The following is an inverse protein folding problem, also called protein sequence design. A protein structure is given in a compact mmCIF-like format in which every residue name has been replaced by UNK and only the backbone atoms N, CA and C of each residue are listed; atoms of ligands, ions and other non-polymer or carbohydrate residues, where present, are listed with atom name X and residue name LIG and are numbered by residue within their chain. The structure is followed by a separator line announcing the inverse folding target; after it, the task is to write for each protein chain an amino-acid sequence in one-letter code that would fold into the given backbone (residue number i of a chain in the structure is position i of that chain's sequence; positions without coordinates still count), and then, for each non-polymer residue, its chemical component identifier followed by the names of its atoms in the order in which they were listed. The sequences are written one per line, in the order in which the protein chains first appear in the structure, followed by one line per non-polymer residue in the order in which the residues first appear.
data_IF_194901156942
#
_entry.id   IF_194901156942
#
_cell.length_a   1.000
_cell.length_b   1.000
_cell.length_c   1.000
_cell.angle_alpha   90.00
_cell.angle_beta   90.00
_cell.angle_gamma   90.00
#
_symmetry.space_group_name_H-M   'P 1'
#
loop_
_entity.id
_entity.type
_entity.pdbx_description
1 polymer ?
#
# COMPACT_ATOMS: atom_id res chain seq x y z
N UNK A 1 5.08 -9.56 -11.00
CA UNK A 1 3.90 -8.54 -11.06
C UNK A 1 4.85 -7.49 -11.16
N UNK A 2 4.35 -6.68 -12.35
CA UNK A 2 5.34 -5.68 -12.98
C UNK A 2 4.82 -4.06 -12.60
N UNK A 3 5.88 -3.26 -12.16
CA UNK A 3 5.32 -1.60 -11.68
C UNK A 3 4.02 -1.51 -12.59
N UNK A 4 3.71 -1.46 -13.89
CA UNK A 4 2.53 -1.13 -14.39
C UNK A 4 1.66 -1.36 -13.62
N UNK A 5 1.39 -2.61 -13.34
CA UNK A 5 0.26 -3.22 -13.12
C UNK A 5 -0.67 -2.51 -11.10
N UNK A 6 0.50 -2.14 -10.63
CA UNK A 6 0.05 -1.47 -8.98
C UNK A 6 -0.50 -0.08 -9.89
N UNK A 7 -0.06 0.62 -10.67
CA UNK A 7 0.18 2.06 -11.24
C UNK A 7 -1.60 1.94 -11.54
N UNK A 8 -1.85 0.87 -12.04
CA UNK A 8 -3.32 0.72 -12.80
C UNK A 8 -4.23 0.12 -12.00
N UNK A 9 -3.72 -0.24 -11.08
CA UNK A 9 -4.42 -0.83 -9.66
C UNK A 9 -4.82 0.40 -8.71
N UNK A 10 -3.83 1.49 -8.79
CA UNK A 10 -4.07 2.81 -8.09
C UNK A 10 -4.93 3.70 -8.61
N UNK A 11 -4.79 3.53 -10.34
CA UNK A 11 -6.12 4.58 -10.86
C UNK A 11 -7.44 4.23 -10.81
N UNK A 12 -7.15 2.91 -10.61
CA UNK A 12 -8.75 1.90 -10.45
C UNK A 12 -9.44 2.09 -9.15
N UNK A 13 -8.69 2.38 -8.17
CA UNK A 13 -9.10 2.37 -6.87
C UNK A 13 -9.45 4.17 -6.58
N UNK A 14 -9.17 4.92 -7.23
CA UNK A 14 -9.24 6.68 -7.60
C UNK A 14 -10.67 6.61 -8.43
N UNK A 15 -10.71 6.14 -8.99
CA UNK A 15 -12.07 5.86 -10.96
C UNK A 15 -12.70 5.14 -10.49
N UNK A 16 -12.64 4.07 -10.43
CA UNK A 16 -13.59 2.96 -10.30
C UNK A 16 -14.51 2.66 -8.55
N UNK A 17 -13.66 3.10 -7.39
CA UNK A 17 -13.58 2.42 -6.15
C UNK A 17 -13.37 1.48 -5.99
N UNK A 18 -13.53 0.98 -4.57
CA UNK A 18 -12.19 -0.42 -4.48
C UNK A 18 -13.38 -1.48 -4.90
N UNK A 19 -14.22 -1.79 -5.34
CA UNK A 19 -14.81 -2.89 -5.71
C UNK A 19 -14.13 -3.42 -7.33
N UNK A 20 -13.33 -2.53 -8.24
CA UNK A 20 -12.25 -2.75 -9.11
C UNK A 20 -11.61 -3.13 -9.01
N UNK A 21 -10.83 -2.85 -7.67
CA UNK A 21 -9.36 -4.05 -7.41
C UNK A 21 -9.77 -5.54 -6.93
N UNK A 22 -10.84 -5.35 -6.35
CA UNK A 22 -11.53 -6.52 -6.12
C UNK A 22 -11.94 -7.89 -7.14
N UNK A 23 -12.15 -7.22 -8.30
CA UNK A 23 -12.59 -8.00 -9.36
C UNK A 23 -11.21 -8.48 -10.06
N UNK A 24 -10.14 -8.00 -9.92
CA UNK A 24 -9.04 -7.85 -10.80
C UNK A 24 -8.32 -9.27 -9.97
N UNK A 25 -8.54 -9.36 -8.37
CA UNK A 25 -7.49 -9.95 -7.72
C UNK A 25 -8.54 -11.54 -7.95
N UNK A 26 -9.42 -11.62 -8.48
CA UNK A 26 -10.23 -12.67 -8.71
C UNK A 26 -9.57 -13.47 -9.62
N UNK A 27 -9.57 -12.77 -10.87
CA UNK A 27 -9.28 -13.58 -12.11
C UNK A 27 -7.44 -14.07 -12.44
N UNK A 28 -6.74 -13.70 -11.14
CA UNK A 28 -5.38 -14.03 -11.61
C UNK A 28 -4.87 -14.81 -9.97
N UNK A 29 -4.82 -16.35 -10.27
CA UNK A 29 -4.17 -17.45 -9.21
C UNK A 29 -5.18 -16.90 -7.60
N UNK A 30 -5.05 -18.90 -7.67
CA UNK A 30 -5.88 -18.73 -6.47
C UNK A 30 -4.31 -18.49 -5.60
N UNK A 31 -4.43 -18.02 -4.55
CA UNK A 31 -3.81 -17.80 -3.29
C UNK A 31 -4.02 -16.62 -2.44
N UNK A 32 -4.61 -16.89 -0.78
CA UNK A 32 -5.09 -15.73 0.02
C UNK A 32 -6.62 -14.89 -0.46
N UNK A 33 -7.84 -15.55 0.08
CA UNK A 33 -8.83 -14.85 -0.04
C UNK A 33 -8.71 -14.04 1.17
N UNK A 34 -8.00 -12.82 1.61
CA UNK A 34 -7.97 -11.05 2.47
C UNK A 34 -9.23 -10.29 2.06
N UNK A 35 -9.93 -10.08 3.03
CA UNK A 35 -11.05 -9.84 2.90
C UNK A 35 -10.65 -8.39 2.20
N UNK A 36 -11.68 -8.09 1.30
CA UNK A 36 -11.44 -6.38 0.88
C UNK A 36 -11.16 -5.37 2.10
N UNK A 37 -12.27 -5.74 3.07
CA UNK A 37 -12.70 -5.01 4.18
C UNK A 37 -10.90 -5.16 4.46
N UNK A 38 -10.50 -5.62 4.86
CA UNK A 38 -8.63 -5.62 5.78
C UNK A 38 -7.72 -5.45 4.57
N UNK A 39 -8.12 -5.30 3.21
CA UNK A 39 -7.12 -4.66 2.44
C UNK A 39 -6.96 -3.14 2.38
N UNK A 40 -8.08 -2.79 2.13
CA UNK A 40 -8.95 -1.25 2.68
C UNK A 40 -8.41 -0.77 3.68
N UNK A 41 -8.11 -1.44 4.66
CA UNK A 41 -7.82 -1.25 6.22
C UNK A 41 -5.92 -0.54 6.10
N UNK A 42 -5.75 -1.47 5.60
CA UNK A 42 -4.50 -1.85 5.75
C UNK A 42 -3.19 -0.41 5.03
N UNK A 43 -4.33 -0.37 3.25
CA UNK A 43 -3.57 0.36 2.39
C UNK A 43 -4.51 2.03 3.37
N UNK A 44 -5.22 2.22 3.46
CA UNK A 44 -5.53 3.48 4.57
C UNK A 44 -5.08 3.70 5.43
N UNK A 45 -4.60 3.25 6.34
CA UNK A 45 -3.55 3.30 7.62
C UNK A 45 -2.50 3.56 7.83
N UNK A 46 -1.68 2.71 6.44
CA UNK A 46 0.09 3.02 5.99
C UNK A 46 -0.28 4.45 5.21
N UNK A 47 -1.19 4.65 4.49
CA UNK A 47 -1.10 6.05 3.73
C UNK A 47 -1.57 7.54 4.86
N UNK A 48 -2.31 6.87 5.38
CA UNK A 48 -2.46 7.96 6.67
C UNK A 48 -1.40 8.26 7.41
N UNK A 49 -0.80 7.06 8.22
CA UNK A 49 0.27 7.52 9.13
C UNK A 49 1.41 7.98 8.06
N UNK A 50 1.74 8.01 6.82
CA UNK A 50 2.53 8.62 6.32
C UNK A 50 2.58 9.99 5.86
N UNK A 51 0.97 10.74 6.16
CA UNK A 51 0.77 11.96 5.21
C UNK A 51 1.83 13.09 6.46
N UNK A 52 1.59 14.23 5.81
CA UNK A 52 2.50 15.17 6.72
C UNK A 52 3.53 14.94 7.63
N UNK A 53 4.35 14.25 6.90
CA UNK A 53 5.94 14.41 7.59
C UNK A 53 6.14 13.75 8.39
N UNK A 54 4.84 12.88 9.02
CA UNK A 54 5.14 11.32 9.79
C UNK A 54 5.62 10.09 8.99
N UNK A 55 5.49 9.42 10.09
CA UNK A 55 6.07 7.71 9.10
C UNK A 55 5.31 6.99 9.78
N UNK A 56 5.25 5.86 9.47
CA UNK A 56 4.89 4.57 9.97
C UNK A 56 5.29 3.43 9.19
N UNK A 57 5.16 2.62 9.57
CA UNK A 57 6.50 1.52 9.08
C UNK A 57 5.08 0.25 9.20
N UNK A 58 5.55 -0.94 8.17
CA UNK A 58 4.72 -1.79 8.15
C UNK A 58 4.26 -2.23 9.42
N UNK A 59 5.08 -2.67 10.17
CA UNK A 59 5.08 -3.32 11.33
C UNK A 59 4.36 -3.01 12.22
N UNK A 60 3.96 -1.28 11.74
CA UNK A 60 2.94 -0.01 12.90
C UNK A 60 1.28 -0.72 12.00
N UNK A 61 1.20 -0.83 11.17
CA UNK A 61 0.01 -0.72 10.39
C UNK A 61 -0.11 -2.57 10.51
N UNK A 62 1.08 -3.29 10.88
CA UNK A 62 0.12 -4.76 11.21
C UNK A 62 -0.33 -4.92 12.61
N UNK A 63 0.07 -4.43 14.26
CA UNK A 63 -0.09 -4.19 15.00
C UNK A 63 -1.77 -3.25 14.90
N UNK A 64 -1.83 -1.78 13.91
CA UNK A 64 -3.39 -1.72 13.98
C UNK A 64 -4.30 -2.91 13.46
N UNK A 65 -3.93 -3.52 12.80
CA UNK A 65 -4.71 -4.63 12.11
C UNK A 65 -5.01 -5.57 13.27
N UNK A 66 -4.26 -5.89 13.98
CA UNK A 66 -4.35 -6.81 14.97
C UNK A 66 -5.67 -6.16 16.33
N UNK A 67 -5.17 -4.82 16.28
CA UNK A 67 -6.13 -4.08 17.50
C UNK A 67 -7.66 -3.67 17.13
N UNK A 68 -7.35 -3.85 15.62
CA UNK A 68 -8.75 -3.77 14.47
C UNK A 68 -9.49 -4.86 14.56
N UNK A 69 -8.84 -6.05 14.69
CA UNK A 69 -9.31 -7.26 14.77
C UNK A 69 -10.02 -7.51 15.94
N UNK A 70 -9.09 -7.11 16.93
CA UNK A 70 -9.76 -7.09 18.62
C UNK A 70 -10.92 -6.32 18.95
N UNK A 71 -11.06 -5.17 18.17
CA UNK A 71 -12.28 -4.16 18.01
C UNK A 71 -13.51 -5.25 17.88
N UNK A 72 -13.05 -5.29 16.69
CA UNK A 72 -14.71 -6.46 15.78
C UNK A 72 -14.50 -7.77 16.68
N UNK A 73 -14.19 -8.53 17.42
CA UNK A 73 -13.96 -9.36 18.29
C UNK A 73 -13.78 -10.68 17.03
N UNK A 74 -12.87 -10.72 15.71
CA UNK A 74 -12.69 -11.54 14.83
C UNK A 74 -10.99 -12.22 15.50
N UNK A 75 -11.20 -13.47 15.23
CA UNK A 75 -9.60 -13.94 15.00
C UNK A 75 -9.06 -14.08 13.29
N UNK A 76 -10.38 -13.88 12.34
CA UNK A 76 -9.65 -14.04 10.88
C UNK A 76 -9.35 -12.25 10.95
N UNK A 77 -8.18 -12.51 10.80
CA UNK A 77 -7.22 -11.43 10.60
C UNK A 77 -5.93 -11.47 9.07
N UNK A 78 -5.72 -10.79 8.75
CA UNK A 78 -4.16 -10.64 8.19
C UNK A 78 -3.13 -10.61 9.16
N UNK A 79 -2.14 -12.28 8.29
CA UNK A 79 -0.86 -12.61 9.19
C UNK A 79 -0.09 -10.93 8.93
N UNK A 80 1.08 -10.39 10.11
CA UNK A 80 2.24 -10.05 9.87
C UNK A 80 2.56 -9.96 8.16
N UNK A 81 3.02 -11.07 7.75
CA UNK A 81 3.20 -11.44 6.47
C UNK A 81 2.40 -10.63 5.32
N UNK A 82 1.56 -11.13 5.42
CA UNK A 82 0.31 -10.80 4.61
C UNK A 82 -0.02 -9.17 4.73
N UNK A 83 0.37 -8.42 5.54
CA UNK A 83 0.34 -7.18 6.14
C UNK A 83 1.68 -6.56 5.02
N UNK A 84 2.55 -6.88 5.42
CA UNK A 84 3.48 -6.60 4.43
C UNK A 84 3.50 -7.01 2.97
N UNK A 85 3.31 -8.36 1.92
CA UNK A 85 2.78 -8.85 0.95
C UNK A 85 2.16 -7.13 0.01
N UNK A 86 1.05 -6.95 0.70
CA UNK A 86 0.06 -5.73 0.91
C UNK A 86 0.86 -4.44 0.39
N UNK A 87 1.64 -3.95 1.33
CA UNK A 87 2.85 -2.44 1.09
C UNK A 87 4.02 -2.92 0.90
N UNK A 88 4.36 -3.97 0.19
CA UNK A 88 5.94 -4.02 -0.55
C UNK A 88 5.51 -3.22 -1.65
N UNK A 89 4.23 -3.52 -2.97
CA UNK A 89 4.09 -2.84 -3.80
C UNK A 89 4.31 -1.02 -3.78
N UNK A 90 3.66 -0.54 -2.22
CA UNK A 90 3.59 1.11 -2.34
C UNK A 90 4.96 1.58 -1.54
N UNK A 91 5.32 0.69 -1.06
CA UNK A 91 6.71 1.20 -0.56
C UNK A 91 7.96 1.20 -1.68
N UNK A 92 7.92 0.34 -2.64
CA UNK A 92 8.58 0.39 -3.27
C UNK A 92 8.72 1.35 -4.80
N UNK A 93 7.21 1.78 -4.79
CA UNK A 93 6.90 2.60 -5.40
C UNK A 93 7.64 3.60 -5.24
N UNK A 94 7.15 4.44 -3.30
CA UNK A 94 7.66 5.49 -2.33
C UNK A 94 9.12 5.52 -3.09
N UNK A 95 9.87 4.50 -3.05
CA UNK A 95 11.28 4.65 -2.77
C UNK A 95 11.77 5.11 -4.13
N UNK A 96 11.04 4.23 -5.26
CA UNK A 96 11.43 4.77 -6.84
C UNK A 96 11.27 6.08 -7.31
N UNK A 97 9.91 7.01 -6.40
CA UNK A 97 9.79 8.27 -6.22
C UNK A 97 10.72 9.12 -5.81
N UNK A 98 11.05 8.88 -4.78
CA UNK A 98 12.57 9.24 -3.36
C UNK A 98 13.50 9.40 -4.71
N UNK A 99 14.27 8.40 -4.84
CA UNK A 99 15.22 7.97 -5.37
C UNK A 99 14.93 8.84 -6.97
N UNK A 100 14.09 8.96 -7.87
CA UNK A 100 13.61 10.12 -9.16
C UNK A 100 13.78 11.38 -8.43
N UNK A 101 13.01 11.82 -7.63
CA UNK A 101 13.20 13.18 -7.16
C UNK A 101 14.67 13.64 -6.93
N UNK A 102 15.76 12.57 -5.73
CA UNK A 102 16.73 13.17 -5.61
C UNK A 102 17.64 13.10 -6.77
N UNK A 103 17.50 12.10 -7.75
CA UNK A 103 18.28 12.59 -9.21
C UNK A 103 17.86 13.34 -10.28
N UNK A 104 16.83 14.57 -9.75
CA UNK A 104 16.50 15.20 -10.57
C UNK A 104 17.05 16.86 -9.70
N UNK A 105 17.43 16.73 -8.98
CA UNK A 105 18.11 18.09 -7.46
C UNK A 105 18.85 19.01 -9.28
N UNK A 106 18.83 20.30 -8.73
CA UNK A 106 19.06 21.58 -9.38
C UNK A 106 21.03 21.20 -10.08
N UNK A 107 20.71 20.41 -11.44
CA UNK A 107 22.67 20.81 -11.94
C UNK A 107 22.90 22.32 -12.61
N UNK A 108 21.58 23.18 -12.53
CA UNK A 108 21.88 24.40 -13.50
C UNK A 108 21.85 25.71 -12.19
N UNK A 109 23.17 25.67 -11.56
CA UNK A 109 23.51 27.34 -10.92
C UNK A 109 24.86 27.18 -10.89
N UNK A 110 25.58 28.12 -10.97
CA UNK A 110 26.32 28.66 -11.02
C UNK A 110 27.91 27.31 -11.78
N UNK A 111 28.84 28.65 -12.87
CA UNK A 111 29.89 28.91 -13.08
C UNK A 111 29.71 29.98 -13.64
N UNK A 112 30.76 30.98 -13.63
CA UNK A 112 30.68 32.09 -13.79
C UNK A 112 31.19 32.18 -15.32
#
# INVERSE_FOLDING_TARGET
MTVRSVRRLMRQLREEGVESIIRRSRSDRGEARISSQWQQFIVKTYRSGNRGGRRMNPAQVAVRVKVRAQELGTQEYPSHMTVYRILKPLIEQQQQKRSLLLATGPFDAEHP
#
